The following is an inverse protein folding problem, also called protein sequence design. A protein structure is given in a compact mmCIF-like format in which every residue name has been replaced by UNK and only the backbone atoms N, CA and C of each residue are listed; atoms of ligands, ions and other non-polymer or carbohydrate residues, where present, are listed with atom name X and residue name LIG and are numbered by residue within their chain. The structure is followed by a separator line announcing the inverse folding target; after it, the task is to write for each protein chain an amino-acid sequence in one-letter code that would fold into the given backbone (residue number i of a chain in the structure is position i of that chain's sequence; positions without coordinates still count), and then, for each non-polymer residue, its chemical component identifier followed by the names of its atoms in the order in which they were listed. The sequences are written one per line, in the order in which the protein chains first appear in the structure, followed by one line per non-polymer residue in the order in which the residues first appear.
data_IF_342843539315
#
_entry.id   IF_342843539315
#
_cell.length_a   1.000
_cell.length_b   1.000
_cell.length_c   1.000
_cell.angle_alpha   90.00
_cell.angle_beta   90.00
_cell.angle_gamma   90.00
#
_symmetry.space_group_name_H-M   'P 1'
#
loop_
_entity.id
_entity.type
_entity.pdbx_description
1 polymer ?
#
# COMPACT_ATOMS: atom_id res chain seq x y z
N UNK A 1 -5.83 -23.69 -4.77
CA UNK A 1 -6.53 -22.21 -3.97
C UNK A 1 -6.62 -21.00 -4.74
N UNK A 2 -7.52 -20.53 -4.46
CA UNK A 2 -7.47 -18.70 -5.54
C UNK A 2 -6.83 -18.26 -4.65
N UNK A 3 -6.16 -17.16 -5.10
CA UNK A 3 -5.70 -16.03 -4.63
C UNK A 3 -6.16 -14.85 -5.23
N UNK A 4 -6.14 -13.73 -4.35
CA UNK A 4 -6.97 -12.86 -4.73
C UNK A 4 -5.79 -11.51 -4.65
N UNK A 5 -5.54 -11.21 -6.15
CA UNK A 5 -4.66 -9.80 -5.53
C UNK A 5 -4.89 -8.54 -6.35
N UNK A 6 -4.55 -6.87 -5.89
CA UNK A 6 -5.16 -6.04 -6.15
C UNK A 6 -3.96 -5.26 -6.50
N UNK A 7 -3.89 -4.06 -7.52
CA UNK A 7 -3.38 -3.37 -8.01
C UNK A 7 -3.25 -2.08 -7.53
N UNK A 8 -1.85 -1.86 -7.32
CA UNK A 8 -1.59 -0.41 -6.47
C UNK A 8 -0.24 0.20 -7.94
N UNK A 9 -0.80 1.40 -8.59
CA UNK A 9 0.02 2.02 -9.43
C UNK A 9 1.07 2.31 -8.99
N UNK A 10 2.50 2.49 -9.10
CA UNK A 10 3.74 3.30 -7.84
C UNK A 10 4.66 3.52 -9.57
N UNK A 11 4.88 4.60 -9.01
CA UNK A 11 6.49 5.32 -9.87
C UNK A 11 7.67 4.51 -9.81
N UNK A 12 7.80 3.77 -8.96
CA UNK A 12 9.33 3.63 -8.69
C UNK A 12 8.89 2.16 -7.76
N UNK A 13 9.83 0.73 -8.32
CA UNK A 13 9.55 -0.37 -7.46
C UNK A 13 10.02 -0.38 -6.16
N UNK A 14 11.45 0.19 -6.04
CA UNK A 14 12.37 -0.27 -5.15
C UNK A 14 11.95 1.19 -4.08
N UNK A 15 11.25 1.58 -4.39
CA UNK A 15 10.76 2.86 -3.28
C UNK A 15 9.50 2.29 -2.72
N UNK A 16 8.73 2.48 -3.46
CA UNK A 16 7.44 1.38 -3.43
C UNK A 16 7.46 0.04 -2.02
N UNK A 17 8.68 -0.78 -2.78
CA UNK A 17 9.36 -1.78 -1.75
C UNK A 17 9.69 -1.60 -0.46
N UNK A 18 10.55 -0.40 -0.29
CA UNK A 18 10.83 0.03 0.94
C UNK A 18 9.96 1.01 1.74
N UNK A 19 8.65 1.31 1.07
CA UNK A 19 7.37 1.79 1.53
C UNK A 19 6.63 0.58 2.67
N UNK A 20 6.22 -0.16 1.46
CA UNK A 20 5.27 -1.42 2.09
C UNK A 20 6.19 -2.22 3.25
N UNK A 21 7.44 -2.77 2.66
CA UNK A 21 8.14 -3.51 3.54
C UNK A 21 8.69 -2.86 5.20
N UNK A 22 9.32 -1.36 4.66
CA UNK A 22 9.68 -0.92 6.14
C UNK A 22 8.75 0.05 6.85
N UNK A 23 7.86 0.50 6.10
CA UNK A 23 7.53 1.41 7.54
C UNK A 23 5.36 0.78 7.32
N UNK A 24 5.07 -0.37 6.45
CA UNK A 24 4.33 -0.80 6.83
C UNK A 24 4.15 -2.29 7.74
N UNK A 25 5.08 -2.75 7.16
CA UNK A 25 5.85 -4.21 7.64
C UNK A 25 5.32 -5.59 6.93
N UNK A 26 5.10 -5.29 5.79
CA UNK A 26 4.93 -5.82 4.41
C UNK A 26 5.67 -7.10 4.00
N UNK A 27 5.28 -8.10 3.63
CA UNK A 27 6.03 -9.05 3.26
C UNK A 27 6.57 -8.89 1.62
N UNK A 28 7.45 -9.07 1.42
CA UNK A 28 7.72 -9.01 -0.04
C UNK A 28 7.94 -10.15 -0.56
N UNK A 29 6.46 -11.12 -1.12
CA UNK A 29 6.24 -11.90 -1.40
C UNK A 29 6.55 -12.90 -2.67
N UNK A 30 6.91 -11.57 -3.72
CA UNK A 30 7.57 -11.86 -5.02
C UNK A 30 7.95 -10.52 -5.90
N UNK A 31 9.82 -10.61 -6.18
CA UNK A 31 9.76 -9.79 -7.11
C UNK A 31 10.66 -10.50 -8.40
N UNK A 32 10.26 -10.49 -9.28
CA UNK A 32 10.31 -11.28 -10.73
C UNK A 32 10.70 -10.29 -11.67
N UNK A 33 11.64 -10.51 -12.73
CA UNK A 33 11.86 -10.01 -13.73
C UNK A 33 10.66 -10.40 -14.51
N UNK A 34 9.92 -9.57 -15.76
CA UNK A 34 9.54 -9.35 -16.20
C UNK A 34 9.64 -8.70 -17.94
N UNK A 35 8.06 -8.70 -18.51
CA UNK A 35 8.49 -8.20 -19.33
C UNK A 35 7.17 -7.16 -19.88
N UNK A 36 7.29 -6.21 -20.68
CA UNK A 36 5.64 -5.62 -21.35
C UNK A 36 5.69 -6.34 -22.39
N UNK A 37 3.93 -6.43 -22.89
CA UNK A 37 3.45 -7.19 -24.25
C UNK A 37 4.66 -6.05 -25.46
N UNK A 38 5.29 -5.13 -25.08
CA UNK A 38 6.57 -4.75 -26.52
C UNK A 38 7.47 -5.42 -26.38
N UNK A 39 7.87 -6.33 -24.91
CA UNK A 39 8.92 -6.32 -24.81
C UNK A 39 10.15 -5.72 -24.24
N UNK A 40 9.79 -4.66 -22.99
CA UNK A 40 10.59 -3.82 -22.65
C UNK A 40 10.70 -4.44 -20.93
N UNK A 41 11.98 -4.46 -20.51
CA UNK A 41 11.88 -5.10 -18.85
C UNK A 41 10.66 -4.56 -18.00
N UNK A 42 10.49 -5.48 -17.12
CA UNK A 42 9.15 -4.98 -16.28
C UNK A 42 9.54 -5.98 -14.91
N UNK A 43 8.92 -5.79 -13.82
CA UNK A 43 9.36 -6.20 -12.34
C UNK A 43 7.91 -6.49 -12.19
N UNK A 44 7.45 -7.92 -11.95
CA UNK A 44 6.50 -8.73 -11.06
C UNK A 44 6.87 -9.15 -9.42
N UNK A 45 6.31 -8.09 -8.83
CA UNK A 45 6.80 -7.21 -8.06
C UNK A 45 5.30 -7.45 -6.90
N UNK A 46 5.28 -8.09 -5.78
CA UNK A 46 4.19 -8.34 -4.53
C UNK A 46 4.23 -8.42 -3.07
N UNK A 47 3.84 -7.43 -2.92
CA UNK A 47 3.64 -7.18 -1.18
C UNK A 47 2.58 -7.59 -0.34
N UNK A 48 2.68 -8.64 0.64
CA UNK A 48 1.13 -8.76 1.12
C UNK A 48 1.67 -8.40 3.10
N UNK A 49 0.66 -8.13 3.80
CA UNK A 49 0.22 -7.88 4.91
C UNK A 49 0.93 -9.58 5.91
N UNK A 50 1.48 -9.53 6.70
CA UNK A 50 1.46 -10.33 7.50
C UNK A 50 0.10 -11.09 7.91
N UNK A 51 -0.09 -12.73 7.30
CA UNK A 51 -0.80 -13.66 7.44
C UNK A 51 -1.95 -13.14 6.66
N UNK A 52 -1.64 -12.20 5.46
CA UNK A 52 -2.73 -11.89 5.00
C UNK A 52 -3.17 -12.94 3.82
N UNK A 53 -4.13 -13.46 3.56
CA UNK A 53 -4.70 -13.73 1.96
C UNK A 53 -4.53 -13.46 0.83
N UNK A 54 -4.94 -12.19 1.11
CA UNK A 54 -4.74 -11.24 -0.33
C UNK A 54 -3.02 -10.56 -0.70
N UNK A 55 -2.55 -9.83 -1.49
CA UNK A 55 -1.56 -9.59 -1.91
C UNK A 55 -1.80 -8.43 -2.70
N UNK A 56 -0.77 -7.20 -2.75
CA UNK A 56 -0.92 -5.91 -3.90
C UNK A 56 0.17 -6.33 -5.10
N UNK A 57 -0.43 -6.40 -6.26
CA UNK A 57 0.71 -6.08 -7.15
C UNK A 57 0.63 -4.56 -7.60
N UNK A 58 2.84 -4.74 -7.35
CA UNK A 58 2.98 -3.16 -7.82
C UNK A 58 3.72 -3.13 -8.80
N UNK A 59 2.49 -2.02 -9.76
CA UNK A 59 2.28 -2.65 -11.06
C UNK A 59 3.13 -0.39 -11.30
N UNK A 60 3.99 -0.56 -11.66
CA UNK A 60 5.09 0.58 -12.25
C UNK A 60 4.07 1.22 -13.41
N UNK A 61 3.84 2.54 -13.65
CA UNK A 61 2.74 2.83 -14.42
C UNK A 61 4.15 3.13 -15.52
N UNK A 62 3.03 2.89 -16.76
CA UNK A 62 3.57 2.75 -18.14
C UNK A 62 3.42 4.15 -19.18
N UNK A 63 4.21 4.72 -19.76
CA UNK A 63 3.31 5.89 -20.85
C UNK A 63 2.29 7.09 -19.62
N UNK A 64 2.02 8.14 -20.48
CA UNK A 64 1.42 9.32 -19.70
C UNK A 64 0.32 8.87 -19.15
N UNK A 65 -0.53 8.01 -19.33
CA UNK A 65 -1.89 8.14 -18.75
C UNK A 65 -1.67 7.67 -17.63
N UNK A 66 -1.47 5.98 -17.40
CA UNK A 66 -1.10 5.26 -16.48
C UNK A 66 -0.28 6.28 -15.37
N UNK A 67 1.11 7.32 -15.70
CA UNK A 67 1.76 7.74 -14.92
C UNK A 67 0.70 8.72 -13.92
N UNK A 68 -0.25 9.02 -15.11
CA UNK A 68 -1.04 10.70 -14.24
C UNK A 68 -2.11 10.06 -13.53
N UNK A 69 -2.23 8.50 -13.58
CA UNK A 69 -3.11 8.11 -12.87
C UNK A 69 -2.67 7.43 -11.36
N UNK A 70 -1.36 7.32 -10.57
CA UNK A 70 -0.39 7.17 -10.13
C UNK A 70 -0.83 8.19 -8.63
N UNK A 71 -1.23 7.66 -7.80
CA UNK A 71 -2.09 8.20 -6.50
C UNK A 71 -3.42 8.55 -6.71
N UNK A 72 -4.26 8.83 -7.92
CA UNK A 72 -5.94 8.60 -8.14
C UNK A 72 -6.17 8.02 -8.72
N UNK A 73 -5.79 6.76 -8.90
CA UNK A 73 -6.27 5.48 -8.75
C UNK A 73 -7.93 5.38 -8.13
N UNK A 74 -8.39 6.08 -7.14
CA UNK A 74 -9.65 6.11 -6.58
C UNK A 74 -10.21 7.42 -6.45
N UNK A 75 -9.91 8.20 -7.01
CA UNK A 75 -10.31 9.52 -7.26
C UNK A 75 -10.66 10.35 -6.48
N UNK A 76 -8.80 9.68 -5.14
CA UNK A 76 -9.37 10.81 -4.29
C UNK A 76 -9.63 10.36 -2.93
N UNK A 77 -10.20 9.50 -2.80
CA UNK A 77 -11.31 8.38 -1.89
C UNK A 77 -10.15 7.70 -1.12
N UNK A 78 -10.16 7.26 0.21
CA UNK A 78 -10.03 6.04 0.53
C UNK A 78 -9.85 4.73 -0.32
N UNK A 79 -8.97 4.44 -0.72
CA UNK A 79 -9.22 3.16 -1.78
C UNK A 79 -9.04 1.65 -1.10
N UNK A 80 -7.94 1.62 0.00
CA UNK A 80 -6.86 0.45 0.45
C UNK A 80 -7.51 0.81 2.26
N UNK A 81 -7.75 -0.66 2.81
CA UNK A 81 -7.78 -0.74 4.02
C UNK A 81 -6.85 -1.99 4.75
N UNK A 82 -6.41 -1.34 6.08
CA UNK A 82 -5.03 -2.27 6.67
C UNK A 82 -5.68 -2.39 7.78
N UNK A 83 -6.07 -3.45 8.35
CA UNK A 83 -6.19 -4.08 9.45
C UNK A 83 -5.23 -4.57 10.53
N UNK A 84 -4.48 -3.83 11.66
CA UNK A 84 -3.54 -4.20 12.40
C UNK A 84 -4.34 -4.52 13.70
N UNK A 85 -3.34 -5.39 14.88
CA UNK A 85 -4.03 -5.87 16.31
C UNK A 85 -3.56 -4.46 16.92
N UNK A 86 -2.54 -3.94 16.80
CA UNK A 86 -2.39 -2.76 17.91
C UNK A 86 -1.68 -1.55 16.88
N UNK A 87 -3.11 -0.83 17.21
CA UNK A 87 -3.56 0.26 16.36
C UNK A 87 -1.89 1.59 16.30
N UNK A 88 -2.07 1.56 17.86
CA UNK A 88 -0.74 2.93 18.44
C UNK A 88 0.40 2.13 17.61
N UNK A 89 0.95 1.33 17.84
CA UNK A 89 2.29 0.85 17.39
C UNK A 89 2.40 0.76 16.13
N UNK A 90 1.06 0.67 15.56
CA UNK A 90 1.02 0.95 13.83
C UNK A 90 1.32 2.22 13.94
N UNK A 91 0.74 3.47 14.15
CA UNK A 91 0.79 4.52 13.94
C UNK A 91 2.10 5.12 14.10
N UNK A 92 2.73 4.69 15.29
CA UNK A 92 4.19 5.09 15.63
C UNK A 92 5.23 4.89 14.74
N UNK A 93 4.67 3.39 13.83
CA UNK A 93 5.89 3.36 13.35
C UNK A 93 5.39 3.79 12.00
N UNK A 94 4.58 4.12 11.48
CA UNK A 94 4.73 5.00 10.52
C UNK A 94 5.01 6.43 10.57
N UNK A 95 4.35 6.81 11.67
CA UNK A 95 5.53 8.44 11.91
C UNK A 95 7.14 8.15 11.69
N UNK A 96 7.54 7.01 12.50
CA UNK A 96 8.92 7.02 12.33
C UNK A 96 9.62 7.04 11.14
N UNK A 97 8.73 6.59 9.94
CA UNK A 97 9.21 6.39 8.33
C UNK A 97 8.47 7.33 7.67
N UNK A 98 8.34 8.71 8.00
CA UNK A 98 8.01 10.01 8.15
C UNK A 98 6.59 9.68 7.13
N UNK A 99 5.41 8.99 7.37
CA UNK A 99 4.42 8.64 6.32
C UNK A 99 3.58 9.68 6.68
N UNK A 100 2.88 10.18 5.86
CA UNK A 100 2.02 11.12 5.67
C UNK A 100 0.29 10.43 6.17
N UNK A 101 0.10 12.02 7.12
CA UNK A 101 -1.57 11.19 7.88
C UNK A 101 -2.55 12.65 7.15
N UNK A 102 -3.55 12.12 6.57
CA UNK A 102 -4.77 12.92 6.56
C UNK A 102 -6.06 12.79 8.05
N UNK A 103 -5.60 14.35 8.77
CA UNK A 103 -6.71 14.15 10.02
C UNK A 103 -5.46 13.51 11.26
N UNK A 104 -6.41 13.41 12.68
CA UNK A 104 -6.00 12.68 13.65
C UNK A 104 -6.87 11.26 13.28
N UNK A 105 -6.17 10.43 14.41
CA UNK A 105 -6.52 9.36 14.74
C UNK A 105 -7.99 9.51 15.55
N UNK A 106 -8.98 8.31 14.70
CA UNK A 106 -10.22 8.77 15.61
C UNK A 106 -10.45 7.19 16.03
N UNK A 107 -10.89 7.39 17.47
CA UNK A 107 -11.75 6.40 18.35
C UNK A 107 -12.63 5.99 18.24
N UNK A 108 -13.65 5.27 17.19
CA UNK A 108 -15.27 4.80 17.29
C UNK A 108 -15.65 3.78 17.79
N UNK A 109 -17.08 3.73 17.93
CA UNK A 109 -17.18 2.66 18.56
C UNK A 109 -16.93 1.60 17.97
N UNK A 110 -16.55 0.80 16.52
CA UNK A 110 -16.13 -0.26 15.70
C UNK A 110 -14.54 0.00 16.09
N UNK A 111 -13.70 0.79 16.47
CA UNK A 111 -12.15 0.72 16.53
C UNK A 111 -11.97 2.13 16.41
N UNK A 112 -10.25 2.24 16.30
CA UNK A 112 -9.94 3.18 15.97
C UNK A 112 -9.29 2.65 14.29
N UNK A 113 -9.41 4.73 14.38
CA UNK A 113 -8.62 4.22 12.73
C UNK A 113 -8.36 5.42 12.31
N UNK A 114 -7.15 5.70 11.69
CA UNK A 114 -6.71 6.92 10.50
C UNK A 114 -6.11 6.85 9.52
N UNK A 115 -6.59 7.90 8.39
CA UNK A 115 -6.35 7.71 7.09
C UNK A 115 -4.64 8.02 7.09
N UNK A 116 -4.13 7.47 6.30
CA UNK A 116 -2.70 7.32 5.75
C UNK A 116 -2.51 7.36 4.08
N UNK A 117 -1.34 8.10 3.71
CA UNK A 117 -0.84 8.15 2.47
C UNK A 117 0.24 7.30 2.05
N UNK A 118 0.10 6.33 0.81
CA UNK A 118 0.92 5.33 0.84
C UNK A 118 1.81 6.26 -0.06
N UNK A 119 3.14 5.60 -0.47
CA UNK A 119 4.53 6.25 -1.61
C UNK A 119 3.92 6.62 -2.68
N UNK A 120 2.89 6.17 -3.06
CA UNK A 120 2.14 6.25 -4.65
C UNK A 120 1.36 8.00 -4.60
N UNK A 121 0.12 7.96 -3.01
CA UNK A 121 -0.27 9.05 -3.33
C UNK A 121 -1.95 8.27 -2.82
N UNK A 122 -1.78 7.38 -2.75
CA UNK A 122 -3.06 6.64 -2.45
C UNK A 122 -3.60 6.76 -1.20
N UNK A 123 -4.84 6.98 -0.59
CA UNK A 123 -5.27 6.65 0.91
C UNK A 123 -5.88 5.26 1.22
N UNK A 124 -5.64 5.48 2.57
CA UNK A 124 -5.55 4.40 3.10
C UNK A 124 -6.43 4.20 4.50
N UNK A 125 -6.99 3.53 4.82
CA UNK A 125 -7.34 3.75 6.56
C UNK A 125 -6.58 2.09 6.91
N UNK A 126 -6.37 3.37 8.40
CA UNK A 126 -5.46 2.00 8.83
C UNK A 126 -6.50 1.92 10.17
N UNK A 127 -6.70 0.43 10.23
CA UNK A 127 -7.86 0.03 11.39
C UNK A 127 -7.20 -0.96 12.84
N UNK A 128 -7.62 -0.68 13.57
CA UNK A 128 -7.22 -1.76 14.34
C UNK A 128 -8.76 -1.76 15.71
N UNK A 129 -8.17 -2.44 17.02
CA UNK A 129 -9.15 -2.31 17.98
C UNK A 129 -9.05 -0.69 18.87
N UNK A 130 -9.67 -0.45 19.82
CA UNK A 130 -9.28 0.96 20.78
C UNK A 130 -7.93 0.38 21.45
N UNK A 131 -7.57 1.59 21.87
CA UNK A 131 -7.07 1.38 23.41
C UNK A 131 -7.42 1.04 24.61
#
# INVERSE_FOLDING_TARGET
SIQTRYHDAIRDYDEAIRFFVDALGFELVEDSPSTTTDGRPKRWVVVRAPGAATGLLLAQADGDEQRAAVGGQFAGRVGLFLRVDDFDLAVERLRRHGVEFVGEPRHEVYGSVVVFVDVAGNRWDLLGPRP
#
